data_IF_653093011708
#
_entry.id   IF_653093011708
#
_cell.length_a   1.000
_cell.length_b   1.000
_cell.length_c   1.000
_cell.angle_alpha   90.00
_cell.angle_beta   90.00
_cell.angle_gamma   90.00
#
_symmetry.space_group_name_H-M   'P 1'
#
loop_
_entity.id
_entity.type
_entity.pdbx_description
1 polymer ?
#
# COMPACT_ATOMS: atom_id res chain seq x y z
N UNK A 1 -39.54 -55.31 -59.82
CA UNK A 1 -38.12 -56.09 -59.50
C UNK A 1 -37.31 -54.95 -60.64
N UNK A 2 -35.95 -54.91 -60.27
CA UNK A 2 -34.79 -54.37 -60.81
C UNK A 2 -35.00 -52.97 -59.80
N UNK A 3 -33.61 -53.08 -58.91
CA UNK A 3 -32.97 -51.83 -58.79
C UNK A 3 -32.01 -51.25 -60.14
N UNK A 4 -31.21 -50.01 -59.94
CA UNK A 4 -29.30 -49.71 -60.25
C UNK A 4 -29.41 -48.13 -60.21
N UNK A 5 -28.52 -47.66 -59.23
CA UNK A 5 -27.71 -46.85 -59.18
C UNK A 5 -27.27 -45.44 -60.31
N UNK A 6 -27.06 -44.57 -59.74
CA UNK A 6 -26.22 -43.49 -59.65
C UNK A 6 -26.03 -42.41 -61.25
N UNK A 7 -25.42 -41.18 -60.88
CA UNK A 7 -25.09 -40.39 -59.97
C UNK A 7 -25.42 -38.53 -60.20
N UNK A 8 -25.07 -38.06 -59.24
CA UNK A 8 -24.90 -36.38 -59.48
C UNK A 8 -24.93 -35.46 -58.57
N UNK A 9 -24.50 -34.48 -57.52
CA UNK A 9 -23.50 -33.89 -57.94
C UNK A 9 -22.67 -32.95 -56.71
N UNK A 10 -21.48 -32.43 -57.08
CA UNK A 10 -21.38 -31.54 -55.47
C UNK A 10 -21.71 -30.23 -55.32
N UNK A 11 -21.49 -30.27 -53.62
CA UNK A 11 -21.83 -29.29 -53.25
C UNK A 11 -21.03 -28.88 -52.60
N UNK A 12 -20.23 -27.56 -53.07
CA UNK A 12 -18.98 -27.14 -52.18
C UNK A 12 -20.18 -26.34 -50.69
N UNK A 13 -19.15 -26.89 -49.80
CA UNK A 13 -19.54 -25.92 -48.35
C UNK A 13 -18.37 -25.30 -47.98
N UNK A 14 -18.77 -24.15 -47.66
CA UNK A 14 -17.53 -23.30 -47.40
C UNK A 14 -17.33 -23.31 -45.48
N UNK A 15 -16.05 -23.28 -45.93
CA UNK A 15 -15.80 -23.65 -44.24
C UNK A 15 -15.96 -22.16 -43.13
N UNK A 16 -16.62 -22.62 -42.15
CA UNK A 16 -16.77 -21.77 -41.25
C UNK A 16 -15.69 -21.21 -40.66
N UNK A 17 -15.33 -20.51 -40.01
CA UNK A 17 -13.93 -20.30 -39.06
C UNK A 17 -14.13 -20.59 -37.59
N UNK A 18 -13.84 -21.23 -37.14
CA UNK A 18 -13.63 -22.14 -36.10
C UNK A 18 -13.14 -20.98 -34.67
N UNK A 19 -14.19 -19.98 -34.26
CA UNK A 19 -13.44 -19.39 -33.49
C UNK A 19 -13.74 -20.27 -32.11
N UNK A 20 -12.82 -21.18 -31.75
CA UNK A 20 -12.69 -21.08 -30.50
C UNK A 20 -12.27 -20.22 -29.55
N UNK A 21 -13.39 -20.30 -28.78
CA UNK A 21 -13.43 -19.52 -27.24
C UNK A 21 -12.55 -20.36 -26.23
N UNK A 22 -11.86 -20.54 -25.42
CA UNK A 22 -11.38 -21.14 -24.43
C UNK A 22 -12.33 -20.90 -23.52
N UNK A 23 -12.48 -22.05 -23.28
CA UNK A 23 -13.54 -22.19 -21.79
C UNK A 23 -12.46 -22.73 -21.08
N UNK A 24 -11.71 -21.94 -20.15
CA UNK A 24 -10.96 -22.00 -19.28
C UNK A 24 -11.78 -21.90 -17.42
N UNK A 25 -13.50 -22.97 -17.62
CA UNK A 25 -13.70 -22.83 -16.42
C UNK A 25 -12.89 -24.70 -15.67
N UNK A 26 -11.89 -24.25 -15.01
CA UNK A 26 -11.02 -25.21 -13.94
C UNK A 26 -11.86 -25.13 -12.96
N UNK A 27 -12.67 -26.22 -12.84
CA UNK A 27 -13.14 -26.83 -11.38
C UNK A 27 -12.53 -26.58 -10.11
N UNK A 28 -12.44 -25.32 -9.35
CA UNK A 28 -11.75 -25.43 -8.29
C UNK A 28 -12.55 -25.68 -7.02
N UNK A 29 -11.81 -27.11 -6.40
CA UNK A 29 -12.67 -27.93 -5.74
C UNK A 29 -12.29 -26.67 -4.28
N UNK A 30 -13.79 -26.64 -4.06
CA UNK A 30 -14.25 -25.83 -2.47
C UNK A 30 -13.55 -26.20 -1.28
N UNK A 31 -12.08 -26.25 -1.50
CA UNK A 31 -11.07 -26.36 -0.11
C UNK A 31 -11.45 -25.09 0.81
N UNK A 32 -12.31 -25.43 1.92
CA UNK A 32 -12.64 -24.10 2.44
C UNK A 32 -10.96 -23.83 3.36
N UNK A 33 -10.76 -22.70 2.71
CA UNK A 33 -9.85 -21.80 3.85
C UNK A 33 -10.32 -21.24 4.99
N UNK A 34 -10.77 -22.76 5.52
CA UNK A 34 -11.26 -22.54 7.22
C UNK A 34 -9.78 -21.99 8.05
N UNK A 35 -9.46 -21.17 8.48
CA UNK A 35 -8.21 -20.88 9.58
C UNK A 35 -7.14 -20.58 8.83
N UNK A 36 -7.22 -19.30 8.35
CA UNK A 36 -6.13 -18.47 8.76
C UNK A 36 -6.04 -17.88 10.10
N UNK A 37 -5.51 -18.48 11.01
CA UNK A 37 -5.59 -17.61 12.47
C UNK A 37 -6.00 -16.20 12.36
N UNK A 38 -6.73 -15.34 12.81
CA UNK A 38 -7.18 -14.13 12.70
C UNK A 38 -5.52 -13.70 13.25
N UNK A 39 -4.64 -13.31 12.19
CA UNK A 39 -3.13 -12.54 12.72
C UNK A 39 -3.38 -11.26 12.53
N UNK A 40 -4.12 -10.79 14.03
CA UNK A 40 -3.58 -8.87 14.43
C UNK A 40 -2.39 -8.74 13.63
N UNK A 41 -2.17 -8.59 12.44
CA UNK A 41 -0.77 -7.52 11.85
C UNK A 41 -1.26 -6.34 12.80
N UNK A 42 -0.12 -6.36 13.96
CA UNK A 42 0.26 -5.14 14.13
C UNK A 42 0.79 -4.28 13.20
N UNK A 43 0.15 -3.42 12.91
CA UNK A 43 0.69 -2.65 12.12
C UNK A 43 1.82 -1.55 12.44
N UNK A 44 2.85 -1.88 13.10
CA UNK A 44 3.74 -0.93 13.99
C UNK A 44 4.02 -0.39 12.47
N UNK A 45 3.59 0.52 12.33
CA UNK A 45 4.22 1.29 10.97
C UNK A 45 5.37 1.77 11.31
N UNK A 46 5.93 2.61 12.27
CA UNK A 46 7.63 2.96 12.39
C UNK A 46 7.96 1.92 13.57
N UNK A 47 9.02 0.93 13.21
CA UNK A 47 9.80 0.68 14.14
C UNK A 47 10.72 1.25 14.01
N UNK A 48 11.19 1.84 15.26
CA UNK A 48 12.53 2.84 15.08
C UNK A 48 12.94 3.67 14.35
N UNK A 49 11.68 4.68 13.94
CA UNK A 49 11.66 5.63 13.44
C UNK A 49 13.33 6.87 13.47
N UNK A 50 13.56 6.88 14.95
CA UNK A 50 14.58 7.71 14.78
C UNK A 50 15.90 7.15 13.92
N UNK A 51 15.87 5.58 14.09
CA UNK A 51 17.49 4.90 13.43
C UNK A 51 17.17 5.31 12.18
N UNK A 52 15.55 5.23 11.28
CA UNK A 52 16.22 4.95 9.88
C UNK A 52 16.18 6.82 9.80
N UNK A 53 15.61 8.01 10.25
CA UNK A 53 15.90 8.84 9.72
C UNK A 53 17.48 9.50 9.81
N UNK A 54 17.86 9.02 11.50
CA UNK A 54 19.56 9.46 11.21
C UNK A 54 20.56 8.63 10.19
N UNK A 55 20.08 7.35 9.93
CA UNK A 55 20.72 6.55 8.82
C UNK A 55 20.82 7.35 7.36
N UNK A 56 19.40 7.39 7.07
CA UNK A 56 19.48 8.29 5.68
C UNK A 56 20.25 9.66 5.34
N UNK A 57 21.04 10.04 6.45
CA UNK A 57 22.03 10.69 6.15
C UNK A 57 23.47 10.20 6.12
N UNK A 58 23.61 8.63 5.76
CA UNK A 58 25.17 8.11 5.54
C UNK A 58 25.20 7.71 4.41
N UNK A 59 24.57 8.15 3.66
CA UNK A 59 24.28 8.10 2.18
C UNK A 59 24.49 6.63 1.48
N UNK A 60 24.14 5.45 2.07
CA UNK A 60 23.50 4.60 1.59
C UNK A 60 22.37 3.89 1.07
N UNK A 61 22.84 3.24 -0.28
CA UNK A 61 21.86 2.95 -1.16
C UNK A 61 20.32 2.13 -0.53
N UNK A 62 20.77 1.35 0.91
CA UNK A 62 19.69 0.78 1.40
C UNK A 62 18.97 1.37 2.33
N UNK A 63 19.81 2.33 3.19
CA UNK A 63 19.13 3.23 4.16
C UNK A 63 18.31 4.04 3.20
N UNK A 64 18.73 4.69 2.25
CA UNK A 64 17.67 5.25 1.41
C UNK A 64 16.14 4.81 0.83
N UNK A 65 16.42 3.19 0.63
CA UNK A 65 15.64 2.38 0.19
C UNK A 65 14.59 2.37 1.26
N UNK A 66 14.74 2.13 2.58
CA UNK A 66 14.32 1.93 3.55
C UNK A 66 13.84 3.18 3.91
N UNK A 67 14.38 4.21 4.09
CA UNK A 67 13.85 5.55 4.59
C UNK A 67 12.21 5.89 3.50
N UNK A 68 12.70 5.26 2.44
CA UNK A 68 11.65 5.75 1.01
C UNK A 68 10.67 4.99 1.13
N UNK A 69 10.54 4.03 1.71
CA UNK A 69 9.82 2.71 1.77
C UNK A 69 9.38 3.33 2.98
N UNK A 70 9.15 3.68 4.24
CA UNK A 70 8.62 4.04 5.31
C UNK A 70 8.23 5.66 4.64
N UNK A 71 8.37 6.74 3.84
CA UNK A 71 7.63 7.78 3.29
C UNK A 71 6.41 6.83 2.58
N UNK A 72 6.69 5.82 1.94
CA UNK A 72 5.39 5.55 0.97
C UNK A 72 4.49 4.79 2.50
N UNK A 73 4.90 3.95 3.04
CA UNK A 73 4.06 3.32 3.88
C UNK A 73 3.19 4.27 5.08
N UNK A 74 3.78 5.49 5.17
CA UNK A 74 2.93 6.83 5.89
C UNK A 74 2.10 7.19 4.77
N UNK A 75 2.72 7.47 3.93
CA UNK A 75 1.64 8.20 2.93
C UNK A 75 0.64 7.96 2.38
N UNK A 76 0.60 5.90 2.24
CA UNK A 76 -0.44 5.12 2.05
C UNK A 76 -1.21 5.03 3.37
N UNK A 77 -0.99 4.70 4.53
CA UNK A 77 -1.31 4.34 5.37
C UNK A 77 -2.44 5.46 5.83
N UNK A 78 -2.52 7.11 5.56
CA UNK A 78 -2.54 8.35 6.05
C UNK A 78 -4.31 8.01 5.90
N UNK A 79 -5.13 7.61 5.16
CA UNK A 79 -6.59 7.29 4.89
C UNK A 79 -7.10 5.76 6.31
N UNK A 80 -6.27 4.85 6.51
CA UNK A 80 -6.33 3.35 7.23
C UNK A 80 -6.20 3.36 8.59
N UNK A 81 -4.87 4.09 9.09
CA UNK A 81 -4.12 4.30 10.21
C UNK A 81 -5.58 4.68 11.38
N UNK A 82 -5.16 3.68 11.96
CA UNK A 82 -5.81 3.67 13.12
C UNK A 82 -5.28 4.86 14.42
N UNK A 83 -6.32 5.70 15.31
CA UNK A 83 -6.04 6.97 15.76
C UNK A 83 -4.62 6.15 16.72
N UNK A 84 -4.55 4.91 17.35
CA UNK A 84 -3.56 4.66 18.69
C UNK A 84 -1.94 4.73 17.55
N UNK A 85 -2.40 3.90 16.80
CA UNK A 85 -1.24 3.94 15.70
C UNK A 85 -0.29 5.52 15.49
N UNK A 86 -1.43 6.30 14.59
CA UNK A 86 -1.26 7.79 14.42
C UNK A 86 -0.49 8.68 15.97
N UNK A 87 -1.05 8.43 16.84
CA UNK A 87 -0.47 8.93 18.01
C UNK A 87 0.77 8.54 18.33
N UNK A 88 0.81 6.99 18.26
CA UNK A 88 2.40 6.39 18.28
C UNK A 88 3.53 7.08 17.18
N UNK A 89 2.73 7.39 16.31
CA UNK A 89 3.64 7.90 15.03
C UNK A 89 4.00 9.37 15.59
N UNK A 90 3.15 10.33 15.60
CA UNK A 90 2.96 11.88 16.35
C UNK A 90 4.11 11.51 17.21
N UNK A 91 3.74 10.82 18.40
CA UNK A 91 5.12 11.06 19.57
C UNK A 91 6.36 10.60 18.78
N UNK A 92 6.69 9.70 18.18
CA UNK A 92 7.99 9.60 17.63
C UNK A 92 8.53 10.34 16.73
N UNK A 93 6.96 11.04 16.10
CA UNK A 93 7.98 12.49 15.19
C UNK A 93 8.46 13.60 15.80
N UNK A 94 7.81 13.66 16.83
CA UNK A 94 8.30 14.52 18.30
C UNK A 94 9.34 14.97 18.52
N UNK A 95 9.72 13.15 19.26
CA UNK A 95 10.79 13.06 19.44
C UNK A 95 11.81 13.24 18.54
N UNK A 96 11.84 13.38 17.13
CA UNK A 96 12.83 13.18 16.48
C UNK A 96 12.94 14.33 16.13
N UNK A 97 11.95 15.62 16.31
CA UNK A 97 11.74 16.64 15.65
C UNK A 97 13.48 17.75 15.47
N UNK A 98 14.69 17.37 16.60
CA UNK A 98 16.14 17.59 16.91
C UNK A 98 16.59 17.13 15.57
N UNK A 99 16.38 16.06 15.26
CA UNK A 99 17.31 15.37 14.22
C UNK A 99 16.81 16.01 13.06
N UNK A 100 15.86 16.64 12.21
CA UNK A 100 15.28 17.04 11.40
C UNK A 100 16.13 17.91 10.80
N UNK A 101 16.34 17.92 9.38
CA UNK A 101 17.12 18.07 8.10
C UNK A 101 16.80 18.74 7.23
N UNK A 102 17.42 19.79 6.21
CA UNK A 102 17.16 19.74 4.66
C UNK A 102 16.56 18.55 4.04
N UNK A 103 17.70 17.30 4.22
CA UNK A 103 17.62 15.91 3.51
C UNK A 103 15.78 15.08 4.35
N UNK A 104 15.24 15.21 5.18
CA UNK A 104 14.71 14.67 5.53
C UNK A 104 13.17 15.97 5.41
N UNK A 105 12.97 16.34 4.60
CA UNK A 105 11.52 17.27 4.22
C UNK A 105 10.67 16.80 3.94
N UNK A 106 11.04 15.41 2.96
CA UNK A 106 9.92 14.34 2.62
C UNK A 106 9.10 13.77 3.74
N UNK A 107 10.02 13.33 4.82
CA UNK A 107 9.23 12.96 5.91
C UNK A 107 8.64 13.67 6.79
N UNK A 108 8.65 14.98 6.86
CA UNK A 108 7.52 16.16 7.38
C UNK A 108 6.16 16.55 6.64
N UNK A 109 6.74 16.23 5.00
CA UNK A 109 5.51 16.21 4.09
C UNK A 109 4.84 15.58 4.19
N UNK A 110 4.97 14.31 4.28
CA UNK A 110 3.83 13.36 4.92
C UNK A 110 3.30 13.48 5.77
N UNK A 111 4.06 13.47 6.90
CA UNK A 111 3.10 13.79 8.14
C UNK A 111 1.76 14.78 8.33
N UNK A 112 2.58 16.33 7.13
CA UNK A 112 1.78 17.14 7.35
C UNK A 112 0.45 16.90 6.38
N UNK A 113 0.19 15.94 5.51
CA UNK A 113 -0.73 15.72 4.73
C UNK A 113 -1.85 14.31 5.10
N UNK A 114 -1.20 13.87 6.52
CA UNK A 114 -2.29 12.80 7.30
C UNK A 114 -3.35 13.54 7.91
N UNK A 115 -4.72 13.29 7.94
CA UNK A 115 -6.06 13.82 8.26
C UNK A 115 -5.91 13.57 9.40
N UNK A 116 -5.75 14.65 10.42
CA UNK A 116 -6.21 14.81 11.70
C UNK A 116 -7.21 15.34 12.66
N UNK A 117 -8.12 16.86 11.96
CA UNK A 117 -8.76 17.32 12.55
C UNK A 117 -9.56 16.75 12.83
N UNK A 118 -10.33 15.68 12.15
CA UNK A 118 -11.79 15.00 12.43
C UNK A 118 -11.35 13.75 13.27
N UNK A 119 -10.57 13.68 13.98
CA UNK A 119 -9.71 12.55 14.72
C UNK A 119 -10.25 12.88 16.29
N UNK A 120 -10.23 11.65 17.29
CA UNK A 120 -9.99 11.81 18.48
C UNK A 120 -9.26 13.35 19.02
N UNK A 121 -9.35 13.40 20.55
CA UNK A 121 -8.80 14.63 20.84
C UNK A 121 -7.49 14.38 20.99
N UNK A 122 -7.14 13.24 21.51
CA UNK A 122 -5.84 12.89 21.43
C UNK A 122 -4.94 12.91 20.70
N UNK A 123 -5.05 12.39 19.28
CA UNK A 123 -4.63 12.46 17.88
C UNK A 123 -4.55 14.11 17.60
N UNK A 124 -5.64 14.71 17.76
CA UNK A 124 -5.62 16.16 18.05
C UNK A 124 -4.59 16.88 18.35
N UNK A 125 -4.38 16.39 19.35
CA UNK A 125 -3.77 17.19 20.69
C UNK A 125 -1.95 16.96 19.72
N UNK A 126 -2.04 15.43 19.82
CA UNK A 126 -0.27 15.16 19.30
C UNK A 126 0.25 15.40 17.98
N UNK A 127 -0.88 15.79 17.26
CA UNK A 127 -0.45 16.46 15.69
C UNK A 127 -0.33 18.76 16.02
N UNK A 128 -1.20 18.63 17.37
CA UNK A 128 -1.26 20.45 17.09
C UNK A 128 0.51 20.73 17.76
N UNK A 129 0.58 19.48 18.84
CA UNK A 129 2.16 19.59 19.57
C UNK A 129 2.87 19.28 18.45
N UNK A 130 3.22 18.31 17.25
CA UNK A 130 4.07 18.22 16.27
C UNK A 130 4.45 19.59 15.46
N UNK A 131 3.24 20.13 14.95
CA UNK A 131 3.08 21.50 14.61
C UNK A 131 4.10 22.73 15.28
N UNK A 132 3.54 22.74 16.63
CA UNK A 132 4.43 23.44 17.52
C UNK A 132 5.80 23.38 17.64
N UNK A 133 6.38 21.98 17.36
CA UNK A 133 7.82 21.58 17.64
C UNK A 133 8.16 22.42 16.32
N UNK A 134 8.03 21.62 15.21
CA UNK A 134 8.31 21.76 14.11
C UNK A 134 8.54 23.38 13.88
N UNK A 135 7.65 24.04 13.85
CA UNK A 135 7.67 25.49 13.98
C UNK A 135 8.70 25.90 14.25
N UNK A 136 8.57 25.71 15.88
CA UNK A 136 9.48 26.68 16.85
C UNK A 136 10.66 26.11 16.70
N UNK A 137 10.93 24.83 16.21
CA UNK A 137 12.55 24.58 15.47
C UNK A 137 13.36 25.11 14.86
N UNK A 138 12.29 25.59 13.21
CA UNK A 138 12.67 25.91 12.22
C UNK A 138 11.85 27.12 11.40
N UNK A 139 11.68 28.08 12.35
CA UNK A 139 11.23 29.56 12.10
C UNK A 139 12.45 30.14 11.89
N UNK A 140 12.72 30.38 10.73
CA UNK A 140 13.70 31.23 9.81
C UNK A 140 13.31 32.78 9.87
#
# INVERSE_FOLDING_TARGET
>A
MSSYRTPKSGSHHMRAPSTSTPTLLKKHNNAALSNIPNVKINFNLVTNLKSLLINFNKNNEKEKLEYNNLICDIRDAGIEIKDSELVKLLQDARNCVNILNENLTLFVKVILILKWMNRNDEVVNEYRGFLLDVCTAYNY
#
